data_IF_834678767153
#
_entry.id   IF_834678767153
#
_cell.length_a   1.000
_cell.length_b   1.000
_cell.length_c   1.000
_cell.angle_alpha   90.00
_cell.angle_beta   90.00
_cell.angle_gamma   90.00
#
_symmetry.space_group_name_H-M   'P 1'
#
loop_
_entity.id
_entity.type
_entity.pdbx_description
1 polymer ?
#
# COMPACT_ATOMS: atom_id res chain seq x y z
N UNK A 1 42.99 -9.54 38.72
CA UNK A 1 42.07 -9.41 39.65
C UNK A 1 41.15 -8.25 39.52
N UNK A 2 39.85 -8.31 39.26
CA UNK A 2 39.08 -7.13 39.75
C UNK A 2 39.02 -6.14 39.15
N UNK A 3 37.85 -5.40 38.57
CA UNK A 3 36.90 -5.66 38.67
C UNK A 3 36.00 -4.44 38.71
N UNK A 4 35.00 -3.64 37.78
CA UNK A 4 34.08 -2.64 37.25
C UNK A 4 32.89 -2.67 36.44
N UNK A 5 32.57 -3.09 36.19
CA UNK A 5 30.90 -3.02 36.16
C UNK A 5 30.36 -1.33 36.72
N UNK A 6 29.53 -0.62 35.90
CA UNK A 6 28.81 -0.81 35.71
C UNK A 6 27.11 -0.64 34.32
N UNK A 7 26.95 -1.18 34.09
CA UNK A 7 25.40 -1.43 33.65
C UNK A 7 25.22 0.04 33.64
N UNK A 8 24.81 0.26 31.83
CA UNK A 8 23.40 1.63 31.78
C UNK A 8 23.41 0.87 30.53
N UNK A 9 22.08 -0.12 30.30
CA UNK A 9 21.59 -0.57 29.06
C UNK A 9 20.33 0.10 29.07
N UNK A 10 20.24 1.61 29.23
CA UNK A 10 18.71 1.96 28.81
C UNK A 10 17.83 1.11 27.66
N UNK A 11 16.60 1.21 27.20
CA UNK A 11 15.87 0.31 26.68
C UNK A 11 15.53 0.75 25.21
N UNK A 12 15.20 -0.07 24.40
CA UNK A 12 14.50 0.30 23.32
C UNK A 12 13.56 1.21 23.17
N UNK A 13 13.27 1.89 22.82
CA UNK A 13 12.20 2.79 22.08
C UNK A 13 10.99 1.85 21.60
N UNK A 14 10.03 1.30 22.39
CA UNK A 14 9.25 0.41 22.09
C UNK A 14 8.18 1.29 21.04
N UNK A 15 7.87 0.49 19.77
CA UNK A 15 6.68 -0.53 19.82
C UNK A 15 5.67 0.57 19.28
N UNK A 16 5.65 1.36 17.64
CA UNK A 16 4.58 2.22 17.28
C UNK A 16 4.02 1.29 16.63
N UNK A 17 3.48 0.61 17.28
CA UNK A 17 2.50 -0.30 16.46
C UNK A 17 0.80 -0.30 17.16
N UNK A 18 -0.17 0.00 15.86
CA UNK A 18 -1.20 -0.18 15.93
C UNK A 18 -1.96 -0.28 16.66
N UNK A 19 -2.58 0.99 17.27
CA UNK A 19 -4.43 0.84 17.53
C UNK A 19 -5.40 2.09 17.33
N UNK A 20 -5.64 1.80 16.24
CA UNK A 20 -6.89 3.06 15.81
C UNK A 20 -8.04 2.49 14.74
N UNK A 21 -8.63 1.74 15.57
CA UNK A 21 -10.09 1.22 14.99
C UNK A 21 -11.13 0.55 16.30
N UNK A 22 -11.55 1.39 16.83
CA UNK A 22 -12.62 1.27 17.22
C UNK A 22 -13.33 2.55 17.46
N UNK A 23 -14.47 2.67 16.34
CA UNK A 23 -15.58 4.00 16.44
C UNK A 23 -16.47 4.30 17.85
N UNK A 24 -16.33 5.74 18.19
CA UNK A 24 -16.77 6.04 19.63
C UNK A 24 -17.21 7.90 19.30
N UNK A 25 -18.44 8.26 19.74
CA UNK A 25 -19.17 8.96 19.73
C UNK A 25 -18.10 10.07 20.43
N UNK A 26 -18.80 11.48 19.60
CA UNK A 26 -17.87 12.90 20.10
C UNK A 26 -17.73 12.85 21.34
N UNK A 27 -16.93 12.90 21.84
CA UNK A 27 -16.61 13.47 23.14
C UNK A 27 -15.53 14.75 23.18
N UNK A 28 -14.83 15.90 23.87
CA UNK A 28 -13.68 16.61 23.60
C UNK A 28 -12.49 15.66 23.82
N UNK A 29 -11.58 16.24 23.32
CA UNK A 29 -10.04 16.27 22.75
C UNK A 29 -9.77 15.66 24.40
N UNK A 30 -9.01 14.16 24.54
CA UNK A 30 -8.18 13.90 25.09
C UNK A 30 -6.91 14.28 24.75
N UNK A 31 -6.25 15.63 24.62
CA UNK A 31 -5.36 16.28 23.92
C UNK A 31 -4.23 15.89 25.09
N UNK A 32 -2.71 15.17 25.24
CA UNK A 32 -1.58 15.09 25.94
C UNK A 32 -1.52 17.14 25.87
N UNK A 33 -1.67 18.01 27.13
CA UNK A 33 -1.73 19.07 26.79
C UNK A 33 -0.49 19.99 26.10
N UNK A 34 -0.66 19.93 24.42
CA UNK A 34 -0.62 20.82 23.84
C UNK A 34 -0.05 22.18 23.84
N UNK A 35 1.06 22.98 24.33
CA UNK A 35 1.50 24.15 24.58
C UNK A 35 0.04 25.05 23.94
N UNK A 36 0.19 26.29 23.90
CA UNK A 36 -0.84 26.98 23.16
C UNK A 36 -0.32 27.64 22.26
N UNK A 37 0.61 27.71 21.51
CA UNK A 37 1.52 28.39 20.58
C UNK A 37 1.18 27.10 19.64
N UNK A 38 0.70 25.61 19.52
CA UNK A 38 0.88 24.72 18.38
C UNK A 38 -0.60 24.69 18.43
N UNK A 39 -1.59 24.69 19.25
CA UNK A 39 -3.31 24.89 19.21
C UNK A 39 -3.43 25.68 18.55
N UNK A 40 -3.16 27.11 18.22
CA UNK A 40 -2.89 28.13 17.54
C UNK A 40 -2.40 28.09 16.05
N UNK A 41 -0.96 27.11 15.97
CA UNK A 41 -0.50 26.91 14.72
C UNK A 41 -1.68 26.08 13.89
N UNK A 42 -2.41 24.70 14.87
CA UNK A 42 -2.98 24.07 14.25
C UNK A 42 -4.76 24.20 14.13
N UNK A 43 -4.90 25.31 14.46
CA UNK A 43 -6.23 26.21 14.41
C UNK A 43 -5.87 26.97 12.79
N UNK A 44 -4.93 27.72 12.72
CA UNK A 44 -4.55 28.39 11.95
C UNK A 44 -4.06 27.86 10.48
N UNK A 45 -3.62 26.96 10.83
CA UNK A 45 -3.11 25.54 9.37
C UNK A 45 -4.50 25.00 9.09
N UNK A 46 -5.86 25.05 9.56
CA UNK A 46 -6.82 24.32 9.27
C UNK A 46 -7.83 25.47 8.49
N UNK A 47 -7.61 26.64 9.48
CA UNK A 47 -8.29 28.01 9.06
C UNK A 47 -7.92 27.90 7.65
N UNK A 48 -6.51 27.91 7.18
CA UNK A 48 -6.08 28.50 5.60
C UNK A 48 -6.59 27.21 4.84
N UNK A 49 -6.25 26.08 4.92
CA UNK A 49 -6.86 25.35 4.12
C UNK A 49 -8.22 24.96 3.86
N UNK A 50 -9.21 25.26 4.76
CA UNK A 50 -10.57 25.87 3.92
C UNK A 50 -10.75 27.17 3.52
N UNK A 51 -9.80 28.16 3.41
CA UNK A 51 -10.11 29.29 2.56
C UNK A 51 -9.37 28.77 1.61
N UNK A 52 -7.96 28.28 1.22
CA UNK A 52 -7.63 28.19 -0.02
C UNK A 52 -7.85 26.99 -0.75
N UNK A 53 -8.69 25.58 0.19
CA UNK A 53 -9.15 24.59 -0.80
C UNK A 53 -10.67 24.43 -0.85
N UNK A 54 -11.16 24.60 -2.53
CA UNK A 54 -12.61 24.11 -2.33
C UNK A 54 -12.37 22.12 -2.63
N UNK A 55 -12.48 21.84 -1.43
CA UNK A 55 -12.79 20.24 -1.04
C UNK A 55 -13.55 19.78 -2.41
N UNK A 56 -14.84 20.24 -2.13
CA UNK A 56 -16.04 19.37 -3.42
C UNK A 56 -15.42 19.87 -4.61
N UNK A 57 -14.84 20.98 -5.13
CA UNK A 57 -14.50 21.00 -6.57
C UNK A 57 -12.88 20.34 -6.57
N UNK A 58 -12.52 20.27 -5.75
CA UNK A 58 -10.83 19.63 -6.31
C UNK A 58 -11.01 17.98 -6.26
N UNK A 59 -12.12 17.58 -5.25
CA UNK A 59 -12.14 16.32 -5.35
C UNK A 59 -13.17 15.90 -6.71
N UNK A 60 -13.78 16.44 -7.15
CA UNK A 60 -14.55 16.14 -8.90
C UNK A 60 -13.22 16.40 -9.50
N UNK A 61 -12.32 17.28 -9.46
CA UNK A 61 -11.56 17.61 -10.61
C UNK A 61 -10.69 16.49 -10.65
N UNK A 62 -10.26 16.03 -9.44
CA UNK A 62 -9.23 14.64 -9.21
C UNK A 62 -10.33 13.78 -9.78
N UNK A 63 -10.73 13.40 -9.38
CA UNK A 63 -11.83 12.20 -9.78
C UNK A 63 -11.52 12.26 -11.34
N UNK A 64 -12.11 13.41 -12.15
CA UNK A 64 -12.03 13.53 -13.63
C UNK A 64 -10.51 13.30 -14.56
N UNK A 65 -9.50 13.98 -13.48
CA UNK A 65 -8.27 13.56 -13.79
C UNK A 65 -7.84 12.31 -13.79
N UNK A 66 -7.66 11.47 -12.56
CA UNK A 66 -7.37 10.12 -12.32
C UNK A 66 -8.24 9.15 -13.71
N UNK A 67 -9.27 9.51 -13.95
CA UNK A 67 -10.03 9.10 -14.95
C UNK A 67 -9.07 8.54 -15.88
N UNK A 68 -8.43 9.66 -16.19
CA UNK A 68 -7.38 9.85 -17.78
C UNK A 68 -6.44 8.83 -17.50
N UNK A 69 -5.88 8.76 -16.09
CA UNK A 69 -4.80 7.48 -16.22
C UNK A 69 -5.25 6.22 -16.33
N UNK A 70 -6.49 5.63 -17.36
CA UNK A 70 -6.90 4.83 -18.25
C UNK A 70 -5.97 3.81 -18.55
N UNK A 71 -4.71 4.18 -18.54
CA UNK A 71 -3.51 3.39 -19.04
C UNK A 71 -2.81 2.67 -18.37
N UNK A 72 -2.45 3.16 -17.04
CA UNK A 72 -1.80 2.89 -15.61
C UNK A 72 -2.62 1.58 -15.28
N UNK A 73 -1.24 0.63 -15.71
CA UNK A 73 -1.75 -0.70 -15.06
C UNK A 73 -2.35 -0.47 -13.79
N UNK A 74 -3.58 -1.39 -13.28
CA UNK A 74 -4.29 -1.53 -11.96
C UNK A 74 -3.32 -2.93 -11.70
N UNK A 75 -2.88 -2.79 -10.04
CA UNK A 75 -2.17 -3.58 -8.96
C UNK A 75 -2.43 -3.51 -8.27
N UNK A 76 -2.16 -4.54 -6.95
CA UNK A 76 -2.32 -4.72 -5.47
C UNK A 76 -1.31 -3.45 -5.02
N UNK A 77 -1.42 -2.46 -4.65
CA UNK A 77 -0.62 -1.06 -4.77
C UNK A 77 -0.31 -0.63 -3.04
N UNK A 78 0.73 -0.73 -2.63
CA UNK A 78 1.05 -0.32 -1.23
C UNK A 78 0.38 1.00 -0.64
N UNK A 79 0.31 1.92 -1.32
CA UNK A 79 -0.44 3.13 -0.93
C UNK A 79 0.29 4.67 0.10
N UNK A 80 1.21 3.71 0.45
CA UNK A 80 2.26 4.35 1.78
C UNK A 80 3.64 4.21 1.80
N UNK A 81 4.57 3.64 0.57
CA UNK A 81 6.13 3.52 0.45
C UNK A 81 6.17 4.51 1.22
N UNK A 82 5.97 5.47 1.90
CA UNK A 82 7.26 6.07 3.32
C UNK A 82 8.32 5.34 3.33
N UNK A 83 9.45 5.75 3.63
CA UNK A 83 11.07 5.98 4.18
C UNK A 83 10.63 4.83 5.54
N UNK A 84 9.75 5.54 6.40
CA UNK A 84 9.62 4.19 7.50
C UNK A 84 9.19 2.61 6.72
N UNK A 85 8.70 2.16 5.87
CA UNK A 85 8.18 1.32 5.56
C UNK A 85 8.82 0.21 4.88
N UNK A 86 9.87 0.99 4.65
CA UNK A 86 11.22 0.16 3.63
C UNK A 86 12.20 -0.28 4.80
N UNK A 87 12.04 -1.88 4.91
CA UNK A 87 13.24 -2.51 5.96
C UNK A 87 14.17 -3.13 5.06
N UNK A 88 15.63 -2.82 5.68
CA UNK A 88 16.79 -3.66 4.96
C UNK A 88 17.01 -4.66 6.00
N UNK A 89 16.91 -6.04 4.65
CA UNK A 89 17.78 -7.14 5.14
C UNK A 89 19.19 -6.82 5.78
N UNK A 90 19.37 -7.94 6.44
CA UNK A 90 21.30 -8.33 6.99
C UNK A 90 21.68 -8.61 5.58
N UNK A 91 21.09 -9.26 3.53
CA UNK A 91 21.46 -9.96 3.14
C UNK A 91 21.27 -8.51 2.26
N UNK A 92 20.96 -7.18 2.48
CA UNK A 92 21.09 -6.23 1.41
C UNK A 92 19.84 -5.98 0.90
N UNK A 93 18.95 -7.42 0.75
CA UNK A 93 17.47 -6.77 -0.15
C UNK A 93 16.53 -6.10 1.31
N UNK A 94 15.86 -4.80 0.47
CA UNK A 94 14.80 -4.38 0.86
C UNK A 94 13.34 -4.99 0.67
N UNK A 95 12.82 -5.22 1.96
CA UNK A 95 11.23 -5.14 2.20
C UNK A 95 10.15 -4.20 2.63
N UNK A 96 9.29 -4.00 1.80
CA UNK A 96 8.30 -3.32 2.04
C UNK A 96 7.29 -4.04 3.72
N UNK A 97 6.95 -3.52 3.96
CA UNK A 97 6.11 -3.49 5.51
C UNK A 97 4.88 -2.60 5.67
N UNK A 98 3.61 -3.02 6.50
CA UNK A 98 3.06 -1.80 6.52
C UNK A 98 1.53 -1.62 5.55
N UNK A 99 1.68 -2.82 5.35
CA UNK A 99 0.31 -2.36 4.47
C UNK A 99 -1.43 -2.39 4.66
N UNK A 100 -1.43 -0.97 5.55
CA UNK A 100 -2.75 -0.87 6.32
C UNK A 100 -3.25 0.06 4.92
N UNK A 101 -2.90 0.51 4.38
CA UNK A 101 -3.38 1.50 3.13
C UNK A 101 -3.57 0.34 1.79
N UNK A 102 -3.23 -0.93 1.82
CA UNK A 102 -2.72 -1.76 0.98
C UNK A 102 -4.17 -2.15 0.35
N UNK A 103 -4.12 -1.61 -1.22
CA UNK A 103 -5.46 -2.18 -1.99
C UNK A 103 -5.13 -1.92 -3.40
N UNK A 104 -6.05 -2.63 -4.13
CA UNK A 104 -6.04 -2.35 -5.52
C UNK A 104 -6.46 -0.89 -6.31
N UNK A 105 -5.31 -0.46 -6.85
CA UNK A 105 -5.11 1.14 -7.20
C UNK A 105 -4.40 1.34 -8.64
N UNK A 106 -4.18 2.08 -9.62
CA UNK A 106 -3.73 2.18 -10.35
C UNK A 106 -2.22 2.62 -9.79
N UNK A 107 -0.94 1.45 -10.33
CA UNK A 107 0.36 1.81 -10.56
C UNK A 107 0.95 3.06 -10.43
N UNK A 108 0.47 4.15 -11.48
CA UNK A 108 0.86 5.34 -11.15
C UNK A 108 0.47 6.25 -9.73
N UNK A 109 -0.51 5.75 -9.01
CA UNK A 109 -0.75 6.65 -7.89
C UNK A 109 0.41 5.97 -7.14
N UNK A 110 0.55 4.79 -6.59
CA UNK A 110 2.04 4.07 -5.71
C UNK A 110 2.81 4.76 -6.04
N UNK A 111 3.74 4.57 -7.21
CA UNK A 111 4.74 5.74 -7.52
C UNK A 111 4.87 6.85 -7.78
N UNK A 112 3.39 7.77 -7.41
CA UNK A 112 3.56 9.13 -7.44
C UNK A 112 3.54 9.76 -6.10
N UNK A 113 3.00 8.79 -5.09
CA UNK A 113 3.02 8.80 -3.74
C UNK A 113 4.43 9.16 -3.20
N UNK A 114 5.35 7.55 -3.94
CA UNK A 114 6.28 7.28 -3.45
C UNK A 114 7.56 8.39 -4.09
N UNK A 115 7.17 8.94 -5.03
CA UNK A 115 8.23 10.37 -5.53
C UNK A 115 7.44 11.36 -4.71
N UNK A 116 6.52 11.76 -3.90
CA UNK A 116 6.15 12.90 -3.44
C UNK A 116 6.56 12.77 -1.55
N UNK A 117 7.32 11.66 -1.16
CA UNK A 117 8.27 10.92 0.07
C UNK A 117 9.37 11.29 0.20
N UNK A 118 9.84 11.26 -1.34
CA UNK A 118 11.31 11.97 -1.44
C UNK A 118 11.53 13.43 -0.89
N UNK A 119 11.02 14.02 -0.83
CA UNK A 119 10.69 15.63 -0.31
C UNK A 119 10.08 15.58 1.47
N UNK A 120 9.80 14.63 1.90
CA UNK A 120 9.51 14.67 3.27
C UNK A 120 10.54 13.87 4.19
N UNK A 121 10.77 14.56 5.07
CA UNK A 121 12.03 13.27 6.25
C UNK A 121 11.23 13.61 7.98
N UNK A 122 10.80 12.53 7.90
CA UNK A 122 10.11 12.19 9.28
C UNK A 122 11.35 11.82 10.45
N UNK A 123 12.37 11.28 10.00
CA UNK A 123 13.32 10.78 10.76
C UNK A 123 14.44 11.50 11.61
N UNK A 124 14.17 12.96 10.85
CA UNK A 124 15.46 13.84 11.15
C UNK A 124 15.38 14.25 12.68
N UNK A 125 14.63 14.01 13.59
CA UNK A 125 13.86 14.32 14.86
C UNK A 125 13.78 15.75 14.88
N UNK A 126 13.14 16.38 14.05
CA UNK A 126 12.79 17.61 14.05
C UNK A 126 11.84 18.17 15.20
N UNK A 127 12.69 19.58 15.52
CA UNK A 127 11.45 20.15 16.35
C UNK A 127 9.61 20.61 15.64
N UNK A 128 9.05 20.48 16.46
CA UNK A 128 7.71 20.99 16.46
C UNK A 128 7.48 21.52 14.86
N UNK A 129 7.47 21.13 13.54
CA UNK A 129 6.38 20.44 13.74
C UNK A 129 6.41 18.75 13.46
N UNK A 130 7.58 18.56 13.54
CA UNK A 130 7.73 17.20 13.65
C UNK A 130 8.22 16.69 12.26
N UNK A 131 8.61 17.02 11.18
CA UNK A 131 9.38 16.75 10.04
C UNK A 131 9.96 18.15 9.41
N UNK A 132 10.77 17.41 8.24
CA UNK A 132 11.52 18.94 7.26
C UNK A 132 10.67 18.77 6.12
N UNK A 133 10.86 19.19 5.32
CA UNK A 133 10.42 19.44 3.67
C UNK A 133 11.35 19.57 2.85
N UNK A 134 11.26 18.82 1.54
CA UNK A 134 13.02 19.07 1.04
C UNK A 134 12.28 19.32 -0.17
N UNK A 135 11.70 20.13 -1.16
CA UNK A 135 11.23 20.29 -2.57
C UNK A 135 12.77 19.70 -3.58
N UNK A 136 13.82 20.09 -2.82
CA UNK A 136 14.81 19.62 -4.15
C UNK A 136 15.00 18.56 -4.29
N UNK A 137 14.70 17.65 -3.17
CA UNK A 137 14.75 16.22 -3.05
C UNK A 137 13.92 15.11 -3.85
N UNK A 138 12.52 16.34 -4.11
CA UNK A 138 11.67 15.50 -5.17
C UNK A 138 11.87 14.92 -6.37
N UNK A 139 11.99 13.69 -7.11
CA UNK A 139 13.05 13.44 -8.01
C UNK A 139 13.09 14.31 -9.35
N UNK A 140 14.18 14.38 -10.03
CA UNK A 140 14.11 14.47 -11.35
C UNK A 140 13.18 14.18 -12.15
N UNK A 141 12.82 14.58 -13.62
CA UNK A 141 11.99 14.12 -14.41
C UNK A 141 12.98 12.44 -15.44
N UNK A 142 14.26 12.76 -15.42
CA UNK A 142 15.27 11.53 -15.81
C UNK A 142 14.98 10.43 -14.47
N UNK A 143 15.07 10.74 -13.27
CA UNK A 143 14.77 9.98 -12.35
C UNK A 143 13.90 9.66 -12.24
N UNK A 144 12.09 10.01 -12.38
CA UNK A 144 11.37 9.16 -12.42
C UNK A 144 11.02 8.67 -13.40
N UNK A 145 11.33 8.76 -14.66
CA UNK A 145 11.80 7.75 -16.32
C UNK A 145 12.41 6.22 -15.46
N UNK A 146 13.38 6.70 -14.64
CA UNK A 146 14.74 5.61 -14.69
C UNK A 146 14.06 4.89 -13.77
N UNK A 147 13.25 5.58 -12.85
CA UNK A 147 12.45 4.21 -11.71
C UNK A 147 11.29 3.62 -12.43
N UNK A 148 10.75 4.40 -13.13
CA UNK A 148 9.56 3.43 -14.10
C UNK A 148 10.53 2.45 -15.10
N UNK A 149 11.34 3.06 -15.76
CA UNK A 149 11.90 1.93 -16.33
C UNK A 149 13.01 0.38 -15.65
N UNK A 150 13.11 0.56 -14.75
CA UNK A 150 13.69 -0.53 -13.56
C UNK A 150 12.35 -1.52 -12.56
N UNK A 151 11.47 -0.43 -12.64
CA UNK A 151 9.77 -1.16 -11.93
C UNK A 151 9.31 -1.99 -13.03
N UNK A 152 9.36 -1.44 -14.52
CA UNK A 152 8.38 -2.07 -15.36
C UNK A 152 9.53 -3.67 -15.92
N UNK A 153 10.89 -3.34 -15.84
CA UNK A 153 11.69 -4.54 -16.29
C UNK A 153 11.71 -5.35 -14.81
N UNK A 154 11.40 -5.23 -13.27
CA UNK A 154 11.45 -6.05 -12.55
C UNK A 154 9.55 -6.66 -12.61
N UNK A 155 8.87 -5.86 -12.93
CA UNK A 155 7.88 -6.38 -13.13
C UNK A 155 7.28 -7.43 -14.03
N UNK A 156 8.25 -7.15 -15.56
CA UNK A 156 8.09 -8.09 -16.65
C UNK A 156 8.70 -9.69 -16.25
N UNK A 157 10.13 -9.02 -15.56
CA UNK A 157 10.68 -10.75 -15.17
C UNK A 157 9.56 -10.86 -14.07
N UNK A 158 9.17 -10.38 -13.14
CA UNK A 158 8.27 -11.43 -12.15
C UNK A 158 7.32 -11.85 -12.67
N UNK A 159 6.73 -11.45 -13.54
CA UNK A 159 5.59 -11.97 -14.49
C UNK A 159 5.78 -13.19 -15.16
N UNK A 160 6.87 -13.06 -15.71
CA UNK A 160 8.10 -14.63 -16.28
C UNK A 160 8.04 -15.39 -15.77
N UNK A 161 8.50 -15.59 -14.45
CA UNK A 161 8.75 -16.45 -13.46
C UNK A 161 7.48 -17.02 -12.49
N UNK A 162 6.40 -16.44 -12.51
CA UNK A 162 5.33 -16.73 -12.36
C UNK A 162 4.36 -17.66 -13.25
N UNK A 163 4.61 -16.91 -14.54
CA UNK A 163 4.29 -17.81 -15.78
C UNK A 163 5.30 -19.40 -15.54
N UNK A 164 6.37 -19.40 -15.53
CA UNK A 164 7.15 -20.45 -15.72
C UNK A 164 7.49 -21.23 -14.55
N UNK A 165 6.72 -21.09 -13.40
CA UNK A 165 6.26 -21.95 -12.32
C UNK A 165 5.03 -22.12 -12.32
N UNK A 166 4.06 -21.54 -13.28
CA UNK A 166 2.85 -21.91 -12.99
C UNK A 166 2.53 -22.63 -14.15
N UNK A 167 3.35 -23.01 -15.20
CA UNK A 167 3.72 -24.05 -16.30
C UNK A 167 4.11 -25.04 -15.40
N UNK A 168 5.12 -25.81 -14.91
CA UNK A 168 5.85 -26.30 -14.13
C UNK A 168 4.71 -27.14 -13.15
N UNK A 169 4.21 -26.33 -12.63
CA UNK A 169 2.71 -26.60 -11.51
C UNK A 169 1.99 -27.53 -12.23
N UNK A 170 1.57 -27.26 -13.52
CA UNK A 170 0.74 -27.66 -14.44
C UNK A 170 1.05 -29.34 -14.61
N UNK A 171 2.42 -29.31 -14.93
CA UNK A 171 2.68 -30.35 -16.08
C UNK A 171 3.27 -31.09 -14.93
N UNK A 172 3.52 -31.05 -13.51
CA UNK A 172 3.20 -31.92 -12.72
C UNK A 172 2.36 -32.39 -11.98
N UNK A 173 0.87 -31.77 -11.94
CA UNK A 173 0.10 -32.39 -11.98
C UNK A 173 -0.67 -33.20 -12.67
N UNK A 174 -0.35 -32.80 -13.86
CA UNK A 174 -0.88 -33.85 -15.66
C UNK A 174 -0.47 -34.97 -15.47
N UNK A 175 1.18 -34.74 -15.36
CA UNK A 175 2.45 -36.47 -14.64
C UNK A 175 1.44 -37.21 -14.02
N UNK A 176 1.27 -36.77 -12.69
CA UNK A 176 0.55 -37.33 -11.68
C UNK A 176 -0.45 -37.87 -11.74
N UNK A 177 -1.74 -37.25 -12.33
CA UNK A 177 -2.95 -37.71 -12.58
C UNK A 177 -2.66 -38.63 -13.52
N UNK A 178 -1.67 -38.81 -14.92
CA UNK A 178 -0.91 -39.84 -15.43
C UNK A 178 -0.60 -41.08 -14.84
N UNK A 179 -0.16 -40.72 -14.03
CA UNK A 179 0.58 -41.85 -12.90
C UNK A 179 0.00 -42.75 -12.42
N UNK A 180 -1.10 -41.99 -11.70
CA UNK A 180 -2.12 -42.37 -10.87
C UNK A 180 -3.87 -43.24 -11.51
N UNK A 181 -3.43 -43.25 -13.26
CA UNK A 181 -4.42 -43.65 -13.92
C UNK A 181 -4.08 -45.23 -14.50
N UNK A 182 -3.21 -45.68 -13.72
CA UNK A 182 -2.91 -47.12 -14.54
C UNK A 182 -2.23 -47.99 -13.08
N UNK A 183 -3.53 -48.13 -12.40
CA UNK A 183 -3.86 -49.61 -11.93
C UNK A 183 -5.23 -49.53 -11.21
N UNK A 184 -5.61 -51.15 -12.41
CA UNK A 184 -6.63 -51.64 -12.21
C UNK A 184 -7.82 -51.85 -12.27
N UNK A 185 -8.51 -52.07 -13.49
CA UNK A 185 -9.77 -53.17 -13.31
C UNK A 185 -10.68 -52.97 -14.18
N UNK A 186 -11.03 -53.52 -14.94
CA UNK A 186 -12.26 -53.95 -15.95
C UNK A 186 -13.39 -54.53 -15.10
N UNK A 187 -14.86 -53.50 -14.98
CA UNK A 187 -15.74 -53.96 -14.12
C UNK A 187 -16.77 -53.06 -14.45
N UNK A 188 -18.20 -53.98 -14.39
CA UNK A 188 -19.22 -53.44 -15.25
C UNK A 188 -19.88 -52.58 -14.51
N UNK A 189 -21.02 -52.07 -15.62
CA UNK A 189 -21.73 -51.15 -15.34
C UNK A 189 -22.52 -51.62 -14.37
N UNK A 190 -23.38 -51.18 -13.59
CA UNK A 190 -24.65 -51.42 -12.62
C UNK A 190 -25.33 -49.62 -12.29
N UNK A 191 -26.47 -50.15 -12.86
CA UNK A 191 -27.57 -49.10 -12.41
C UNK A 191 -28.15 -49.28 -10.99
N UNK A 192 -27.84 -48.19 -9.77
CA UNK A 192 -28.59 -48.65 -8.38
C UNK A 192 -29.61 -47.13 -8.49
N UNK A 193 -30.68 -46.93 -8.24
CA UNK A 193 -31.01 -45.82 -7.80
C UNK A 193 -31.72 -46.06 -6.20
N UNK A 194 -31.51 -45.31 -5.05
CA UNK A 194 -31.86 -45.13 -3.80
C UNK A 194 -31.52 -43.79 -2.98
N UNK A 195 -32.31 -43.31 -2.61
CA UNK A 195 -32.48 -42.37 -1.75
C UNK A 195 -32.27 -42.54 -0.10
N UNK A 196 -31.91 -41.98 0.70
CA UNK A 196 -32.05 -41.23 1.76
C UNK A 196 -31.04 -40.74 3.14
N UNK A 197 -31.23 -39.55 3.07
CA UNK A 197 -30.76 -39.13 4.02
C UNK A 197 -29.50 -39.43 5.33
N UNK A 198 -28.56 -38.00 5.40
CA UNK A 198 -27.97 -38.13 6.68
C UNK A 198 -27.71 -36.90 7.08
N UNK A 199 -28.53 -35.84 7.68
CA UNK A 199 -27.82 -34.87 8.18
C UNK A 199 -26.55 -34.66 9.46
N UNK A 200 -25.80 -33.99 8.83
CA UNK A 200 -24.57 -33.53 9.93
C UNK A 200 -24.38 -32.17 9.16
N UNK A 201 -23.92 -31.12 10.60
CA UNK A 201 -24.16 -29.78 10.50
C UNK A 201 -22.42 -29.63 10.31
N UNK A 202 -22.30 -29.27 9.23
CA UNK A 202 -21.08 -28.75 8.35
C UNK A 202 -21.17 -27.72 7.52
N UNK A 203 -22.30 -26.66 7.77
CA UNK A 203 -22.05 -25.36 6.87
C UNK A 203 -21.87 -23.72 8.06
N UNK A 204 -20.39 -23.53 7.67
CA UNK A 204 -19.84 -22.53 8.09
C UNK A 204 -17.99 -22.07 7.67
N UNK A 205 -17.39 -23.12 7.00
CA UNK A 205 -15.81 -23.08 6.54
C UNK A 205 -15.62 -22.75 5.20
N UNK A 206 -16.29 -23.91 4.18
CA UNK A 206 -16.51 -24.11 3.30
C UNK A 206 -16.65 -22.99 2.25
N UNK A 207 -17.37 -22.31 2.64
CA UNK A 207 -17.85 -20.63 1.79
C UNK A 207 -17.01 -19.71 1.51
N UNK A 208 -15.66 -19.33 2.53
CA UNK A 208 -14.96 -18.68 2.58
C UNK A 208 -13.49 -19.34 1.39
N UNK A 209 -13.64 -20.34 1.70
CA UNK A 209 -12.78 -21.20 1.17
C UNK A 209 -12.67 -21.48 -0.90
N UNK A 210 -14.43 -21.37 -1.04
CA UNK A 210 -14.87 -21.29 -2.21
C UNK A 210 -14.72 -20.04 -2.80
N UNK A 211 -15.00 -18.73 -2.44
CA UNK A 211 -14.41 -17.69 -2.68
C UNK A 211 -13.45 -17.16 -2.94
N UNK A 212 -12.47 -17.65 -1.89
CA UNK A 212 -11.05 -17.16 -2.01
C UNK A 212 -10.51 -17.73 -4.01
N UNK A 213 -11.03 -19.51 -3.99
CA UNK A 213 -10.90 -19.67 -5.55
C UNK A 213 -11.53 -19.04 -6.32
N UNK A 214 -12.56 -18.77 -6.40
CA UNK A 214 -13.17 -17.70 -7.56
C UNK A 214 -12.62 -16.57 -7.65
N UNK A 215 -12.17 -15.99 -7.35
CA UNK A 215 -11.26 -14.99 -6.82
C UNK A 215 -9.89 -14.75 -7.59
N UNK A 216 -9.48 -16.09 -7.15
CA UNK A 216 -8.02 -16.30 -7.82
C UNK A 216 -8.16 -17.36 -8.90
N UNK A 217 -9.53 -17.47 -9.83
CA UNK A 217 -9.80 -18.36 -11.02
C UNK A 217 -9.79 -16.83 -11.86
N UNK A 218 -10.55 -15.90 -11.70
CA UNK A 218 -10.88 -14.63 -12.39
C UNK A 218 -10.06 -13.95 -12.70
N UNK A 219 -8.89 -14.00 -11.68
CA UNK A 219 -7.52 -13.12 -12.64
C UNK A 219 -6.61 -14.50 -13.43
N UNK A 220 -6.41 -13.71 -14.50
CA UNK A 220 -5.78 -13.56 -15.79
C UNK A 220 -4.76 -13.12 -15.39
N UNK A 221 -3.72 -13.51 -15.11
CA UNK A 221 -2.39 -12.96 -14.93
C UNK A 221 -2.01 -12.47 -16.41
N UNK A 222 -1.88 -10.99 -17.16
CA UNK A 222 -1.35 -11.18 -17.95
C UNK A 222 -0.44 -11.54 -18.39
N UNK A 223 -0.41 -12.01 -20.35
CA UNK A 223 0.56 -12.38 -20.55
C UNK A 223 1.66 -11.96 -20.83
N UNK A 224 2.57 -11.72 -19.94
CA UNK A 224 3.41 -10.34 -19.76
C UNK A 224 5.25 -11.16 -20.09
N UNK A 225 5.35 -11.26 -21.46
CA UNK A 225 6.68 -11.74 -22.02
C UNK A 225 7.57 -10.78 -22.15
N UNK A 226 7.24 -9.48 -22.23
CA UNK A 226 8.46 -8.14 -22.29
C UNK A 226 7.88 -6.90 -21.66
N UNK A 227 8.88 -5.74 -21.75
CA UNK A 227 8.09 -4.53 -21.25
C UNK A 227 6.86 -4.15 -22.21
N UNK A 228 6.67 -4.38 -23.59
CA UNK A 228 6.34 -4.24 -24.47
C UNK A 228 4.70 -4.59 -24.18
N UNK A 229 4.71 -5.95 -23.19
CA UNK A 229 3.59 -6.42 -23.13
C UNK A 229 2.96 -6.15 -21.82
N UNK A 230 3.57 -4.89 -21.27
CA UNK A 230 3.01 -4.37 -20.82
C UNK A 230 1.78 -3.07 -20.84
N UNK A 231 1.83 -2.65 -21.86
CA UNK A 231 1.25 -1.94 -22.05
C UNK A 231 1.56 -0.34 -22.39
N UNK A 232 2.42 -0.11 -21.41
CA UNK A 232 2.95 1.34 -21.14
C UNK A 232 4.44 1.28 -21.00
N UNK A 233 4.85 3.08 -21.63
CA UNK A 233 6.30 2.83 -21.82
C UNK A 233 6.93 3.67 -20.45
N UNK A 234 8.18 3.76 -19.78
CA UNK A 234 8.61 4.19 -18.47
C UNK A 234 8.20 5.76 -18.73
N UNK A 235 8.24 6.49 -19.72
CA UNK A 235 7.95 8.12 -19.86
C UNK A 235 6.62 8.50 -19.45
N UNK A 236 5.61 7.45 -20.20
CA UNK A 236 4.32 7.78 -19.94
C UNK A 236 3.85 6.92 -18.55
N UNK A 237 4.33 6.38 -17.44
CA UNK A 237 4.53 5.58 -16.59
C UNK A 237 4.80 6.66 -15.54
N UNK A 238 6.11 7.82 -16.37
CA UNK A 238 6.33 8.14 -15.36
C UNK A 238 5.47 9.97 -15.50
N UNK A 239 5.01 10.14 -16.29
CA UNK A 239 3.66 11.23 -16.36
C UNK A 239 2.56 10.90 -16.07
N UNK A 240 2.03 9.79 -15.70
CA UNK A 240 0.95 9.01 -15.32
C UNK A 240 1.23 9.74 -14.13
N UNK A 241 2.35 9.17 -13.38
CA UNK A 241 2.78 8.83 -11.85
C UNK A 241 2.55 10.72 -11.68
N UNK A 242 3.09 11.67 -12.69
CA UNK A 242 3.45 12.89 -12.05
C UNK A 242 1.75 13.61 -11.74
N UNK A 243 0.56 13.03 -12.94
CA UNK A 243 -0.03 13.57 -12.22
C UNK A 243 -1.40 12.96 -11.16
N UNK A 244 -0.80 11.72 -10.60
CA UNK A 244 -1.46 10.96 -9.72
C UNK A 244 -0.68 11.78 -8.18
N UNK A 245 0.37 12.44 -8.54
CA UNK A 245 0.91 13.06 -7.30
C UNK A 245 0.13 13.79 -6.87
N UNK A 246 -0.59 14.57 -7.76
CA UNK A 246 -1.88 15.25 -7.03
C UNK A 246 -2.95 14.73 -6.25
N UNK A 247 -3.38 13.31 -6.78
CA UNK A 247 -3.95 12.95 -5.77
C UNK A 247 -3.27 12.60 -4.75
N UNK A 248 -2.12 12.12 -4.26
CA UNK A 248 -1.18 12.05 -2.93
C UNK A 248 -1.32 13.22 -2.15
N UNK A 249 -1.19 14.16 -2.37
CA UNK A 249 -1.37 15.30 -1.81
C UNK A 249 -2.55 15.61 -1.33
N UNK A 250 -4.03 15.34 -2.42
CA UNK A 250 -5.07 15.90 -1.70
C UNK A 250 -5.50 14.68 -0.84
N UNK A 251 -5.16 13.32 -0.87
CA UNK A 251 -5.36 12.40 0.04
C UNK A 251 -5.00 12.41 1.51
N UNK A 252 -3.37 13.19 1.46
CA UNK A 252 -2.97 12.64 2.66
C UNK A 252 -3.52 14.48 2.83
N UNK A 253 -3.38 15.52 2.76
CA UNK A 253 -4.26 16.58 3.19
C UNK A 253 -5.76 16.32 4.20
N UNK A 254 -6.94 15.76 3.08
CA UNK A 254 -7.44 14.95 3.55
C UNK A 254 -7.71 14.10 5.36
N UNK A 255 -6.82 13.68 4.74
CA UNK A 255 -6.01 12.62 6.37
C UNK A 255 -5.64 12.96 7.41
N UNK A 256 -4.87 14.23 7.20
CA UNK A 256 -4.36 14.95 7.93
C UNK A 256 -5.23 15.97 8.70
N UNK A 257 -6.17 16.63 8.26
CA UNK A 257 -7.51 17.64 8.47
C UNK A 257 -7.94 16.52 9.50
N UNK A 258 -8.35 15.13 8.81
CA UNK A 258 -8.90 14.24 10.08
C UNK A 258 -7.85 14.02 11.30
N UNK A 259 -6.51 13.26 11.40
CA UNK A 259 -5.87 13.47 12.02
C UNK A 259 -5.52 14.86 13.12
N UNK A 260 -5.40 15.69 12.70
CA UNK A 260 -5.03 16.74 13.53
C UNK A 260 -6.45 16.72 14.63
N UNK A 261 -7.37 15.92 14.72
CA UNK A 261 -8.52 15.97 15.84
C UNK A 261 -8.67 14.74 16.71
N UNK A 262 -8.08 13.51 16.13
CA UNK A 262 -8.28 12.55 16.33
C UNK A 262 -6.77 11.78 17.04
N UNK A 263 -5.45 12.11 16.75
CA UNK A 263 -4.54 11.25 16.74
C UNK A 263 -4.39 11.80 18.09
N UNK A 264 -3.27 11.06 18.71
CA UNK A 264 -2.66 10.83 19.83
C UNK A 264 -1.11 10.74 19.74
N UNK A 265 -0.79 10.89 18.78
CA UNK A 265 0.75 11.07 18.18
C UNK A 265 1.44 12.27 18.42
N UNK A 266 2.14 12.31 19.67
CA UNK A 266 3.01 13.87 20.09
C UNK A 266 4.08 14.03 19.40
N UNK A 267 4.01 15.17 18.87
CA UNK A 267 5.11 16.02 18.39
C UNK A 267 5.03 15.77 16.60
N UNK A 268 3.99 15.57 16.11
CA UNK A 268 3.62 15.82 14.77
C UNK A 268 2.64 16.63 14.62
N UNK A 269 3.06 17.59 13.37
CA UNK A 269 2.34 18.80 13.16
C UNK A 269 1.17 18.46 12.16
N UNK A 270 0.10 17.81 12.42
CA UNK A 270 -0.71 17.02 11.42
C UNK A 270 -1.55 18.36 10.65
N UNK A 271 -2.21 19.14 11.31
CA UNK A 271 -2.53 20.07 10.22
C UNK A 271 -1.66 21.22 9.40
N UNK A 272 -0.48 21.52 9.93
CA UNK A 272 0.59 22.08 9.65
C UNK A 272 1.05 21.10 8.28
N UNK A 273 1.62 19.94 8.27
CA UNK A 273 1.61 18.90 7.48
C UNK A 273 0.01 18.82 6.26
N UNK A 274 -0.44 19.14 6.69
CA UNK A 274 -1.45 19.05 5.44
C UNK A 274 -1.51 20.33 4.70
N UNK A 275 -1.63 21.47 5.38
CA UNK A 275 -1.38 22.51 4.77
C UNK A 275 -0.47 22.97 3.77
N UNK A 276 0.92 22.10 4.11
CA UNK A 276 2.31 21.96 3.70
C UNK A 276 1.68 21.36 2.32
N UNK A 277 0.95 20.18 2.12
CA UNK A 277 0.94 18.80 0.87
C UNK A 277 -0.11 20.01 0.31
N UNK A 278 -1.26 20.54 0.96
CA UNK A 278 -1.84 21.25 -0.25
C UNK A 278 -1.82 22.15 -1.20
N UNK A 279 -0.39 23.46 -0.50
CA UNK A 279 0.17 23.84 -1.34
C UNK A 279 1.41 23.94 -2.08
N UNK A 280 2.11 22.71 -1.57
CA UNK A 280 3.78 22.33 -2.44
C UNK A 280 3.06 21.00 -3.34
#
# INVERSE_FOLDING_TARGET
>A
ERGAEPSDVEPAAADAGADAAAGGAGGPLQAAALSSDRVDATNEALRRMRELIDLEAEVKWLVTALRTLNRSPVAFCHNDAQEGNWMRRPDGRLVLIDYEYGGYNPVAYDIGNYFCEHAFDYQSNADFPGYLFHPDRYPTREQQVEFCRLYLDAAAEHARKVMRRSTRERREREGADRSMGFEGGRGRAADVSGSVVGRGLRGERDVAASDRSRVAASYSPPRVGTTEDLGVTPEQLAEDARLAMLGSHLVWTLWSIVQSRSSTIGGFGFAEWGLLRATE
#
